data_IF_127929134498
#
_entry.id   IF_127929134498
#
_cell.length_a   1.000
_cell.length_b   1.000
_cell.length_c   1.000
_cell.angle_alpha   90.00
_cell.angle_beta   90.00
_cell.angle_gamma   90.00
#
_symmetry.space_group_name_H-M   'P 1'
#
loop_
_entity.id
_entity.type
_entity.pdbx_description
1 polymer ?
#
# COMPACT_ATOMS: atom_id res chain seq x y z
N UNK A 1 57.38 -23.90 -8.86
CA UNK A 1 57.03 -22.49 -7.73
C UNK A 1 55.34 -21.86 -8.61
N UNK A 2 54.63 -22.94 -8.11
CA UNK A 2 53.00 -22.31 -8.46
C UNK A 2 52.33 -21.61 -7.68
N UNK A 3 52.90 -20.27 -7.18
CA UNK A 3 51.99 -19.15 -6.08
C UNK A 3 50.73 -18.86 -6.41
N UNK A 4 49.76 -19.64 -5.96
CA UNK A 4 48.95 -19.67 -5.29
C UNK A 4 48.13 -18.52 -5.12
N UNK A 5 47.73 -17.45 -5.77
CA UNK A 5 47.04 -16.13 -5.23
C UNK A 5 45.82 -16.63 -4.48
N UNK A 6 45.41 -16.41 -3.49
CA UNK A 6 44.50 -16.21 -2.82
C UNK A 6 43.78 -14.74 -2.73
N UNK A 7 42.71 -14.86 -4.05
CA UNK A 7 41.86 -13.86 -4.31
C UNK A 7 40.86 -13.27 -2.57
N UNK A 8 41.11 -12.11 -2.21
CA UNK A 8 40.26 -11.72 -0.89
C UNK A 8 38.90 -11.18 -1.24
N UNK A 9 38.03 -11.79 -1.20
CA UNK A 9 37.01 -11.95 -1.67
C UNK A 9 36.26 -10.82 -0.53
N UNK A 10 36.25 -9.33 -0.60
CA UNK A 10 35.47 -8.26 0.15
C UNK A 10 33.77 -8.72 0.09
N UNK A 11 33.21 -8.60 1.96
CA UNK A 11 31.96 -8.74 2.10
C UNK A 11 31.20 -7.29 1.24
N UNK A 12 30.50 -7.67 0.45
CA UNK A 12 29.55 -6.05 0.14
C UNK A 12 28.78 -5.93 1.41
N UNK A 13 28.60 -5.04 1.84
CA UNK A 13 27.96 -4.91 3.07
C UNK A 13 26.60 -4.11 2.57
N UNK A 14 25.01 -4.60 2.48
CA UNK A 14 23.89 -4.00 2.13
C UNK A 14 23.62 -3.09 2.61
N UNK A 15 23.41 -1.91 2.34
CA UNK A 15 22.76 -0.57 3.51
C UNK A 15 21.59 -0.79 4.24
N UNK A 16 21.68 -0.39 5.56
CA UNK A 16 20.38 -0.72 6.23
C UNK A 16 19.17 -0.27 5.79
N UNK A 17 18.21 -1.24 5.64
CA UNK A 17 16.94 -0.81 5.48
C UNK A 17 16.33 0.55 6.64
N UNK A 18 15.83 1.44 6.11
CA UNK A 18 15.15 2.10 6.50
C UNK A 18 13.87 1.92 6.73
N UNK A 19 13.33 1.62 8.06
CA UNK A 19 11.58 1.75 7.96
C UNK A 19 10.85 2.86 7.70
N UNK A 20 9.89 3.06 6.87
CA UNK A 20 9.27 4.30 6.39
C UNK A 20 7.73 4.19 6.96
N UNK A 21 7.79 5.57 7.56
CA UNK A 21 6.59 6.07 8.83
C UNK A 21 5.51 5.66 7.42
N UNK A 22 4.69 5.07 7.86
CA UNK A 22 3.17 4.84 7.48
C UNK A 22 2.52 5.60 7.97
N UNK A 23 1.21 6.53 7.15
CA UNK A 23 1.35 6.10 5.65
C UNK A 23 1.99 7.44 4.55
N UNK A 24 2.86 7.11 3.87
CA UNK A 24 3.58 7.92 3.35
C UNK A 24 2.55 8.73 2.33
N UNK A 25 1.61 8.29 1.56
CA UNK A 25 0.50 9.00 0.89
C UNK A 25 -0.88 9.09 1.38
N UNK A 26 -1.61 9.55 0.59
CA UNK A 26 -3.47 9.22 0.67
C UNK A 26 -4.00 7.46 0.79
N UNK A 27 -4.19 7.37 1.93
CA UNK A 27 -5.23 6.08 1.96
C UNK A 27 -6.38 5.74 1.37
N UNK A 28 -6.71 4.78 0.50
CA UNK A 28 -7.98 4.82 -0.30
C UNK A 28 -8.54 3.22 0.03
N UNK A 29 -10.00 3.52 1.14
CA UNK A 29 -10.81 2.38 0.95
C UNK A 29 -11.44 2.02 0.31
N UNK A 30 -11.39 0.89 -0.44
CA UNK A 30 -12.36 0.82 -1.58
C UNK A 30 -13.58 -0.42 -1.02
N UNK A 31 -14.69 0.14 -1.52
CA UNK A 31 -15.75 -0.44 -1.14
C UNK A 31 -16.51 -1.19 -2.40
N UNK A 32 -16.96 -2.50 -2.26
CA UNK A 32 -17.36 -3.43 -2.88
C UNK A 32 -18.97 -3.18 -3.43
N UNK A 33 -19.34 -2.11 -2.84
CA UNK A 33 -20.78 -1.72 -3.00
C UNK A 33 -21.07 -0.73 -3.28
N UNK A 34 -22.46 -0.32 -3.87
CA UNK A 34 -22.94 0.93 -4.32
C UNK A 34 -22.73 2.19 -3.15
N UNK A 35 -22.65 3.50 -3.97
CA UNK A 35 -22.38 4.65 -2.42
C UNK A 35 -24.03 4.67 -2.31
N UNK A 36 -24.19 5.23 -0.53
CA UNK A 36 -24.94 5.24 0.23
C UNK A 36 -25.18 3.59 0.93
N UNK A 37 -24.72 2.58 0.16
CA UNK A 37 -24.67 1.36 1.20
C UNK A 37 -24.71 1.05 2.37
N UNK A 38 -25.18 0.62 3.67
CA UNK A 38 -24.64 0.34 4.72
C UNK A 38 -23.04 0.38 5.11
N UNK A 39 -22.18 -0.32 3.96
CA UNK A 39 -21.03 -0.88 3.68
C UNK A 39 -19.87 0.80 3.78
N UNK A 40 -20.72 1.83 2.90
CA UNK A 40 -20.48 2.91 2.48
C UNK A 40 -20.59 3.55 3.50
N UNK A 41 -21.34 3.40 4.33
CA UNK A 41 -21.40 4.69 5.37
C UNK A 41 -20.80 4.34 6.73
N UNK A 42 -20.52 3.44 6.81
CA UNK A 42 -19.56 3.02 7.59
C UNK A 42 -18.20 2.84 7.34
N UNK A 43 -17.80 3.36 6.22
CA UNK A 43 -16.24 3.13 5.25
C UNK A 43 -16.13 4.92 5.63
N UNK A 44 -17.22 6.02 5.30
CA UNK A 44 -16.84 6.96 5.85
C UNK A 44 -16.57 7.32 6.64
N UNK A 45 -17.12 6.62 7.95
CA UNK A 45 -16.84 7.23 9.72
C UNK A 45 -15.96 6.50 9.94
N UNK A 46 -15.32 5.40 9.31
CA UNK A 46 -13.79 5.01 9.41
C UNK A 46 -12.73 5.54 8.51
N UNK A 47 -12.70 6.65 7.53
CA UNK A 47 -12.18 7.29 6.54
C UNK A 47 -11.72 8.68 7.46
N UNK A 48 -12.99 9.33 8.16
CA UNK A 48 -12.83 10.39 8.97
C UNK A 48 -11.99 9.68 10.34
N UNK A 49 -12.42 9.17 10.60
CA UNK A 49 -11.18 8.77 11.87
C UNK A 49 -9.86 8.39 11.22
N UNK A 50 -9.87 7.51 10.23
CA UNK A 50 -7.97 7.58 10.31
C UNK A 50 -7.47 8.40 9.66
N UNK A 51 -8.64 9.40 9.22
CA UNK A 51 -7.69 10.60 8.58
C UNK A 51 -7.36 11.37 10.26
N UNK A 52 -8.16 11.51 11.05
CA UNK A 52 -8.01 12.11 12.04
C UNK A 52 -6.39 11.53 12.88
N UNK A 53 -6.51 10.34 12.79
CA UNK A 53 -5.18 9.57 13.49
C UNK A 53 -4.05 8.99 12.79
N UNK A 54 -4.26 9.12 11.21
CA UNK A 54 -3.07 9.07 10.60
C UNK A 54 -2.38 10.34 10.09
N UNK A 55 -3.01 11.40 10.03
CA UNK A 55 -2.47 12.84 9.55
C UNK A 55 -2.16 12.72 8.35
N UNK A 56 -3.16 11.88 7.38
CA UNK A 56 -3.22 11.94 6.07
C UNK A 56 -4.83 11.51 5.49
N UNK A 57 -5.21 12.38 4.17
CA UNK A 57 -6.32 11.93 3.95
C UNK A 57 -6.79 10.24 3.64
N UNK A 58 -7.75 9.97 4.07
CA UNK A 58 -8.28 8.65 3.22
C UNK A 58 -9.76 9.10 2.52
N UNK A 59 -9.43 8.78 1.73
CA UNK A 59 -10.76 8.64 0.58
C UNK A 59 -11.70 7.38 0.64
N UNK A 60 -12.54 7.08 0.21
CA UNK A 60 -13.86 6.41 0.14
C UNK A 60 -13.96 6.07 -1.35
N UNK A 61 -13.43 4.66 -2.25
CA UNK A 61 -13.46 4.92 -3.58
C UNK A 61 -14.89 3.46 -4.08
N UNK A 62 -16.13 3.55 -3.89
CA UNK A 62 -16.75 2.83 -4.20
C UNK A 62 -16.54 2.21 -5.71
N UNK A 63 -15.78 0.82 -5.38
CA UNK A 63 -16.04 -0.26 -6.94
C UNK A 63 -16.98 -1.16 -6.50
N UNK A 64 -18.05 -0.83 -6.82
CA UNK A 64 -19.12 -1.90 -7.34
C UNK A 64 -19.46 -2.42 -8.08
N UNK A 65 -19.71 -4.17 -8.75
CA UNK A 65 -19.76 -4.69 -9.54
C UNK A 65 -19.15 -6.10 -9.07
N UNK A 66 -19.77 -7.25 -10.07
CA UNK A 66 -19.35 -8.23 -10.24
C UNK A 66 -18.89 -9.76 -9.11
N UNK A 67 -19.81 -8.96 -7.85
CA UNK A 67 -20.21 -9.68 -6.31
C UNK A 67 -18.51 -8.86 -5.60
N UNK A 68 -18.18 -7.91 -5.76
CA UNK A 68 -16.95 -7.30 -5.41
C UNK A 68 -15.50 -7.90 -6.42
N UNK A 69 -15.71 -8.23 -7.17
CA UNK A 69 -14.43 -9.13 -7.94
C UNK A 69 -13.64 -7.83 -8.50
N UNK A 70 -14.68 -7.29 -8.97
CA UNK A 70 -13.69 -5.74 -9.67
C UNK A 70 -12.96 -4.73 -8.57
N UNK A 71 -13.64 -4.77 -7.16
CA UNK A 71 -11.95 -4.22 -5.98
C UNK A 71 -11.66 -4.90 -5.84
N UNK A 72 -12.20 -6.46 -6.12
CA UNK A 72 -11.03 -7.49 -5.43
C UNK A 72 -9.68 -7.23 -6.59
N UNK A 73 -9.76 -7.28 -7.45
CA UNK A 73 -9.25 -7.23 -8.66
C UNK A 73 -8.05 -5.70 -8.49
N UNK A 74 -8.50 -4.97 -8.11
CA UNK A 74 -7.83 -3.31 -7.84
C UNK A 74 -6.91 -3.58 -6.80
N UNK A 75 -7.19 -4.27 -5.47
CA UNK A 75 -6.66 -4.27 -4.73
C UNK A 75 -5.33 -5.50 -4.60
N UNK A 76 -5.55 -6.43 -5.66
CA UNK A 76 -4.80 -7.40 -5.78
C UNK A 76 -3.46 -6.78 -6.90
N UNK A 77 -3.13 -5.70 -7.42
CA UNK A 77 -2.30 -5.18 -8.16
C UNK A 77 -1.52 -4.66 -7.18
N UNK A 78 -0.59 -5.19 -7.82
CA UNK A 78 0.63 -4.13 -7.16
C UNK A 78 1.13 -2.90 -6.72
N UNK A 79 0.82 -2.13 -5.63
CA UNK A 79 0.75 -0.98 -5.91
C UNK A 79 1.79 0.11 -6.85
N UNK A 80 1.37 0.69 -7.77
CA UNK A 80 2.50 0.87 -8.97
C UNK A 80 2.63 2.12 -8.53
N UNK A 81 4.25 3.04 -8.44
CA UNK A 81 4.42 4.19 -8.03
C UNK A 81 3.14 5.30 -9.08
N UNK A 82 2.12 5.64 -7.98
CA UNK A 82 1.10 7.00 -8.20
C UNK A 82 2.53 8.17 -9.57
N UNK A 83 2.18 8.20 -10.58
CA UNK A 83 2.85 8.66 -11.38
C UNK A 83 2.47 10.22 -10.63
N UNK A 84 3.41 10.79 -9.98
CA UNK A 84 3.79 12.35 -9.65
C UNK A 84 3.60 13.40 -10.63
#
# INVERSE_FOLDING_TARGET
>A
MLAAVLSLTAPVQAPPAQAQDYPTRPVTITVCFPPGASTDTIARRIAERLTTSLGRPVVVDNRGGAGGNIAGSLLTRPSLPVQT
#
